data_IF_378117527492
#
_entry.id   IF_378117527492
#
_cell.length_a   1.000
_cell.length_b   1.000
_cell.length_c   1.000
_cell.angle_alpha   90.00
_cell.angle_beta   90.00
_cell.angle_gamma   90.00
#
_symmetry.space_group_name_H-M   'P 1'
#
loop_
_entity.id
_entity.type
_entity.pdbx_description
1 polymer ?
#
# COMPACT_ATOMS: atom_id res chain seq x y z
N UNK A 1 -42.74 12.32 -10.71
CA UNK A 1 -41.76 13.19 -11.46
C UNK A 1 -41.25 13.11 -12.74
N UNK A 2 -41.32 13.89 -13.88
CA UNK A 2 -40.91 13.93 -15.12
C UNK A 2 -39.59 13.12 -15.42
N UNK A 3 -39.11 12.17 -15.89
CA UNK A 3 -37.63 11.65 -16.11
C UNK A 3 -37.10 12.54 -16.78
N UNK A 4 -35.99 12.98 -15.93
CA UNK A 4 -34.95 13.76 -16.59
C UNK A 4 -34.27 13.13 -17.90
N UNK A 5 -33.68 14.26 -18.64
CA UNK A 5 -32.97 13.93 -19.79
C UNK A 5 -31.59 13.56 -19.66
N UNK A 6 -30.76 12.69 -20.35
CA UNK A 6 -29.86 12.34 -20.04
C UNK A 6 -28.61 13.23 -20.22
N UNK A 7 -29.37 14.61 -20.92
CA UNK A 7 -28.25 15.77 -20.99
C UNK A 7 -28.46 16.44 -19.24
N UNK A 8 -29.82 16.51 -19.06
CA UNK A 8 -30.17 17.48 -17.84
C UNK A 8 -29.07 16.52 -16.92
N UNK A 9 -29.27 15.22 -16.46
CA UNK A 9 -28.76 14.17 -15.74
C UNK A 9 -27.04 14.50 -15.68
N UNK A 10 -26.27 14.72 -16.80
CA UNK A 10 -25.24 14.55 -16.85
C UNK A 10 -25.01 16.90 -16.14
N UNK A 11 -25.55 17.25 -16.29
CA UNK A 11 -25.16 18.93 -16.07
C UNK A 11 -25.93 19.06 -14.37
N UNK A 12 -26.63 18.12 -13.43
CA UNK A 12 -26.35 17.93 -12.49
C UNK A 12 -25.73 17.23 -11.58
N UNK A 13 -24.84 16.04 -12.02
CA UNK A 13 -23.89 15.48 -12.03
C UNK A 13 -22.75 15.90 -11.82
N UNK A 14 -22.23 16.82 -12.71
CA UNK A 14 -21.56 18.16 -13.06
C UNK A 14 -21.34 19.59 -11.99
N UNK A 15 -22.55 19.71 -11.97
CA UNK A 15 -22.84 21.12 -10.96
C UNK A 15 -22.63 20.05 -9.44
N UNK A 16 -23.16 19.13 -9.00
CA UNK A 16 -22.60 19.07 -8.06
C UNK A 16 -20.94 18.28 -7.51
N UNK A 17 -20.25 18.05 -8.74
CA UNK A 17 -18.57 17.83 -8.56
C UNK A 17 -18.73 16.41 -9.19
N UNK A 18 -18.96 15.44 -10.04
CA UNK A 18 -19.04 14.30 -10.27
C UNK A 18 -17.89 14.59 -11.44
N UNK A 19 -16.74 13.97 -11.21
CA UNK A 19 -15.58 13.81 -12.36
C UNK A 19 -16.67 13.15 -13.97
N UNK A 20 -16.01 13.40 -15.36
CA UNK A 20 -16.67 13.49 -16.59
C UNK A 20 -16.55 12.11 -17.06
N UNK A 21 -15.42 11.39 -16.45
CA UNK A 21 -15.29 10.05 -16.42
C UNK A 21 -16.81 8.99 -15.35
N UNK A 22 -16.90 9.51 -14.31
CA UNK A 22 -17.68 9.39 -13.73
C UNK A 22 -19.39 9.25 -13.80
N UNK A 23 -19.52 10.47 -14.28
CA UNK A 23 -21.01 10.31 -14.70
C UNK A 23 -21.38 9.97 -16.08
N UNK A 24 -19.98 9.47 -17.12
CA UNK A 24 -20.07 8.77 -18.21
C UNK A 24 -20.76 7.02 -17.69
N UNK A 25 -20.24 6.98 -16.08
CA UNK A 25 -20.30 5.49 -15.78
C UNK A 25 -21.75 5.45 -15.11
N UNK A 26 -22.18 6.31 -14.38
CA UNK A 26 -22.89 6.17 -13.62
C UNK A 26 -24.46 6.33 -14.81
N UNK A 27 -24.41 7.13 -15.63
CA UNK A 27 -25.44 7.37 -16.81
C UNK A 27 -25.49 5.81 -17.61
N UNK A 28 -25.00 4.93 -17.76
CA UNK A 28 -25.34 3.80 -18.25
C UNK A 28 -26.09 2.70 -17.21
N UNK A 29 -26.18 3.23 -16.01
CA UNK A 29 -27.51 3.18 -15.25
C UNK A 29 -28.19 3.44 -15.12
N UNK A 30 -29.33 3.46 -15.81
CA UNK A 30 -30.84 4.38 -15.49
C UNK A 30 -30.86 4.46 -14.80
N UNK A 31 -31.14 3.22 -13.69
CA UNK A 31 -31.77 3.08 -12.39
C UNK A 31 -31.34 3.83 -11.38
N UNK A 32 -30.08 3.76 -11.42
CA UNK A 32 -29.11 4.48 -10.68
C UNK A 32 -29.03 6.10 -10.79
N UNK A 33 -29.20 6.44 -11.80
CA UNK A 33 -28.72 8.00 -12.51
C UNK A 33 -30.18 8.36 -12.06
N UNK A 34 -31.32 7.41 -12.17
CA UNK A 34 -32.38 7.85 -11.23
C UNK A 34 -32.58 8.87 -10.14
N UNK A 35 -31.98 7.49 -9.55
CA UNK A 35 -31.82 7.39 -7.85
C UNK A 35 -30.83 8.61 -7.59
N UNK A 36 -30.12 9.12 -8.09
CA UNK A 36 -28.70 10.03 -7.88
C UNK A 36 -29.10 11.13 -8.21
N UNK A 37 -30.02 11.31 -9.66
CA UNK A 37 -31.05 12.61 -9.36
C UNK A 37 -31.75 13.33 -8.20
N UNK A 38 -32.63 12.14 -8.03
CA UNK A 38 -33.07 12.35 -6.71
C UNK A 38 -32.98 12.82 -5.18
N UNK A 39 -31.84 11.43 -5.01
CA UNK A 39 -31.22 12.38 -3.81
C UNK A 39 -30.29 13.68 -3.73
N UNK A 40 -30.15 13.56 -4.55
CA UNK A 40 -28.96 14.93 -4.85
C UNK A 40 -30.31 16.12 -4.52
N UNK A 41 -31.56 15.77 -5.23
CA UNK A 41 -33.06 16.87 -5.46
C UNK A 41 -33.29 17.06 -3.86
N UNK A 42 -33.29 16.03 -2.83
CA UNK A 42 -33.10 15.66 -2.06
C UNK A 42 -32.69 16.17 -0.15
N UNK A 43 -31.35 16.49 -1.18
CA UNK A 43 -30.27 16.53 0.18
C UNK A 43 -30.36 18.05 0.04
N UNK A 44 -30.85 19.27 -0.54
CA UNK A 44 -30.20 20.37 -0.48
C UNK A 44 -28.74 21.27 -0.86
N UNK A 45 -28.44 19.71 -1.73
CA UNK A 45 -26.69 20.07 -1.59
C UNK A 45 -26.86 20.63 -2.85
N UNK A 46 -27.51 21.09 -3.45
CA UNK A 46 -26.93 22.00 -5.19
C UNK A 46 -27.15 23.48 -4.37
N UNK A 47 -27.14 23.89 -3.45
CA UNK A 47 -27.10 25.54 -2.91
C UNK A 47 -25.62 25.45 -2.31
N UNK A 48 -25.01 24.62 -1.85
CA UNK A 48 -23.41 23.95 -1.42
C UNK A 48 -22.86 23.62 -2.64
N UNK A 49 -22.79 23.60 -3.79
CA UNK A 49 -22.02 22.99 -4.61
C UNK A 49 -20.90 23.88 -5.38
N UNK A 50 -20.02 23.45 -5.43
CA UNK A 50 -19.71 21.77 -5.62
C UNK A 50 -19.54 20.89 -4.41
N UNK A 51 -19.92 19.87 -4.23
CA UNK A 51 -19.84 18.88 -2.93
C UNK A 51 -18.16 17.77 -3.05
N UNK A 52 -17.59 17.87 -1.29
CA UNK A 52 -16.87 17.22 -1.48
C UNK A 52 -16.66 15.44 -1.70
N UNK A 53 -15.82 15.43 -1.71
CA UNK A 53 -15.44 13.50 -2.74
C UNK A 53 -15.83 12.72 -2.00
N UNK A 54 -16.01 13.06 -0.42
CA UNK A 54 -16.95 12.12 0.10
C UNK A 54 -18.45 12.38 0.42
N UNK A 55 -18.72 13.23 0.02
CA UNK A 55 -20.52 13.58 0.29
C UNK A 55 -20.68 12.96 -1.17
N UNK A 56 -19.85 13.59 -2.52
CA UNK A 56 -20.40 12.66 -3.41
C UNK A 56 -20.27 11.13 -3.83
N UNK A 57 -19.39 10.44 -2.87
CA UNK A 57 -19.71 8.90 -3.09
C UNK A 57 -20.69 8.52 -1.71
N UNK A 58 -21.21 8.86 -1.08
CA UNK A 58 -22.03 8.54 0.17
C UNK A 58 -23.41 9.30 -0.72
N UNK A 59 -23.51 9.88 -0.85
CA UNK A 59 -24.83 10.19 -2.08
C UNK A 59 -24.79 9.27 -3.42
N UNK A 60 -24.25 8.32 -4.33
CA UNK A 60 -23.61 8.10 -5.07
C UNK A 60 -23.88 6.27 -4.70
N UNK A 61 -23.30 6.25 -3.11
CA UNK A 61 -23.57 4.95 -2.82
C UNK A 61 -25.09 4.96 -1.96
N UNK A 62 -25.66 5.56 -1.57
CA UNK A 62 -27.60 5.51 -1.62
C UNK A 62 -27.96 5.77 -2.80
N UNK A 63 -27.78 6.26 -3.50
CA UNK A 63 -28.37 6.00 -5.27
C UNK A 63 -28.66 4.72 -5.52
N UNK A 64 -27.12 3.80 -5.60
CA UNK A 64 -26.88 2.17 -5.63
C UNK A 64 -27.39 1.30 -4.68
N UNK A 65 -28.05 1.53 -3.66
CA UNK A 65 -28.95 1.20 -2.80
C UNK A 65 -30.33 1.16 -3.32
N UNK A 66 -30.86 1.90 -3.64
CA UNK A 66 -32.06 2.55 -4.00
C UNK A 66 -32.33 1.98 -5.51
N UNK A 67 -31.44 2.21 -6.16
CA UNK A 67 -31.82 1.37 -8.06
C UNK A 67 -33.10 1.69 -8.45
N UNK A 68 -33.18 2.77 -8.29
CA UNK A 68 -34.33 3.49 -9.27
C UNK A 68 -35.59 2.76 -7.77
N UNK A 69 -35.85 2.44 -6.84
CA UNK A 69 -36.68 2.09 -5.60
C UNK A 69 -37.25 3.55 -5.31
N UNK A 70 -38.19 4.13 -5.34
CA UNK A 70 -39.07 5.58 -4.66
C UNK A 70 -39.24 5.14 -2.66
N UNK A 71 -38.63 5.63 -1.92
CA UNK A 71 -38.35 5.47 -0.69
C UNK A 71 -38.74 6.75 0.23
N UNK A 72 -40.26 6.71 0.97
CA UNK A 72 -40.59 7.83 1.70
C UNK A 72 -39.67 8.39 2.61
N UNK A 73 -39.24 9.39 3.09
CA UNK A 73 -38.32 9.82 4.06
C UNK A 73 -36.68 9.68 3.00
N UNK A 74 -36.76 9.89 2.24
CA UNK A 74 -34.80 9.62 1.50
C UNK A 74 -34.51 10.81 1.44
N UNK A 75 -35.35 11.63 1.65
CA UNK A 75 -34.26 13.30 1.90
C UNK A 75 -34.10 13.39 3.27
N UNK A 76 -34.82 12.63 4.42
CA UNK A 76 -33.59 12.51 5.45
C UNK A 76 -32.37 11.80 5.44
N UNK A 77 -32.01 10.93 4.94
CA UNK A 77 -30.99 10.52 4.24
C UNK A 77 -30.05 11.47 3.75
N UNK A 78 -30.35 11.71 2.61
CA UNK A 78 -29.63 12.70 1.51
C UNK A 78 -29.00 13.95 2.77
N UNK A 79 -30.32 14.71 3.05
CA UNK A 79 -29.97 15.70 4.15
C UNK A 79 -28.81 15.28 5.26
N UNK A 80 -29.07 13.95 5.45
CA UNK A 80 -28.10 13.58 7.14
C UNK A 80 -26.65 13.19 6.40
N UNK A 81 -26.29 13.12 5.12
CA UNK A 81 -25.16 13.11 4.29
C UNK A 81 -24.03 14.14 4.04
N UNK A 82 -25.67 14.97 3.35
CA UNK A 82 -25.10 16.71 3.29
C UNK A 82 -24.33 17.60 4.54
N UNK A 83 -25.55 17.55 5.74
CA UNK A 83 -25.08 17.87 7.11
C UNK A 83 -23.89 17.56 7.64
N UNK A 84 -23.36 16.30 7.23
CA UNK A 84 -21.83 15.28 7.86
C UNK A 84 -22.38 14.30 8.98
N UNK A 85 -23.82 14.69 9.03
CA UNK A 85 -24.35 13.46 10.01
C UNK A 85 -24.07 12.16 9.47
N UNK A 86 -24.26 11.54 8.68
CA UNK A 86 -24.06 10.12 8.18
C UNK A 86 -22.70 10.60 7.34
N UNK A 87 -21.38 9.94 7.68
CA UNK A 87 -20.27 9.39 7.40
C UNK A 87 -19.62 8.78 6.55
N UNK A 88 -20.20 7.61 6.46
CA UNK A 88 -19.87 6.00 6.31
C UNK A 88 -20.99 5.39 5.21
N UNK A 89 -20.57 4.61 4.60
CA UNK A 89 -21.82 3.70 3.93
C UNK A 89 -22.66 2.57 4.66
N UNK A 90 -22.24 2.36 6.07
CA UNK A 90 -22.73 1.85 6.54
C UNK A 90 -23.56 2.35 7.51
N UNK A 91 -24.11 3.85 7.89
CA UNK A 91 -24.50 5.03 8.56
C UNK A 91 -25.77 4.64 7.45
N UNK A 92 -25.17 5.25 6.13
CA UNK A 92 -26.19 5.25 4.98
C UNK A 92 -27.21 4.36 4.82
N UNK A 93 -26.84 3.02 5.04
CA UNK A 93 -27.21 1.66 4.65
C UNK A 93 -28.37 1.98 6.10
N UNK A 94 -27.88 1.92 7.13
CA UNK A 94 -28.60 1.48 8.21
C UNK A 94 -30.03 2.62 7.98
N UNK A 95 -29.60 3.98 8.08
CA UNK A 95 -30.57 5.18 7.47
C UNK A 95 -31.53 4.73 6.81
N UNK A 96 -30.80 4.41 5.62
CA UNK A 96 -32.06 3.62 4.45
C UNK A 96 -33.19 2.43 4.80
N UNK A 97 -32.38 1.34 5.61
CA UNK A 97 -33.14 1.03 6.70
C UNK A 97 -34.16 1.28 6.99
N UNK A 98 -33.92 2.09 8.33
CA UNK A 98 -34.71 2.97 9.16
C UNK A 98 -36.18 3.67 8.32
N UNK A 99 -35.56 4.31 7.54
CA UNK A 99 -36.54 5.05 6.32
C UNK A 99 -37.93 4.24 6.08
N UNK A 100 -36.91 2.96 5.07
CA UNK A 100 -38.21 1.97 4.33
C UNK A 100 -38.72 0.97 5.38
N UNK A 101 -38.67 0.92 6.78
CA UNK A 101 -39.05 0.51 8.22
C UNK A 101 -40.32 1.17 8.34
N UNK A 102 -40.12 2.16 8.33
CA UNK A 102 -40.92 3.55 9.08
C UNK A 102 -41.71 4.43 7.89
N UNK A 103 -42.39 4.32 6.98
CA UNK A 103 -42.77 5.59 5.83
C UNK A 103 -43.61 6.23 6.58
N UNK A 104 -44.24 6.30 7.82
CA UNK A 104 -45.19 6.86 7.90
C UNK A 104 -45.17 7.49 9.91
N UNK A 105 -44.16 7.06 10.26
CA UNK A 105 -43.87 7.29 11.43
C UNK A 105 -42.52 7.30 11.76
N UNK A 106 -41.94 8.75 10.79
CA UNK A 106 -40.40 8.81 10.83
C UNK A 106 -40.02 9.62 12.60
N UNK A 107 -39.89 8.96 13.07
CA UNK A 107 -38.83 9.90 14.45
C UNK A 107 -37.21 10.19 14.63
N UNK A 108 -36.81 11.09 14.94
CA UNK A 108 -35.54 11.74 14.31
C UNK A 108 -34.38 11.01 15.37
N UNK A 109 -34.62 10.93 16.84
CA UNK A 109 -34.33 10.76 17.76
C UNK A 109 -33.93 9.10 17.44
N UNK A 110 -35.29 8.22 16.51
CA UNK A 110 -34.88 6.50 16.83
C UNK A 110 -34.30 6.56 15.69
N UNK A 111 -33.85 7.24 14.54
CA UNK A 111 -33.44 7.60 13.01
C UNK A 111 -32.03 7.83 13.58
N UNK A 112 -31.66 8.72 13.98
CA UNK A 112 -30.17 8.82 15.00
C UNK A 112 -29.27 8.02 15.48
N UNK A 113 -30.33 7.43 16.56
CA UNK A 113 -29.65 5.96 17.00
C UNK A 113 -29.48 4.72 16.03
N UNK A 114 -30.48 4.36 15.18
CA UNK A 114 -30.63 3.49 14.12
C UNK A 114 -29.35 3.29 13.16
N UNK A 115 -29.06 4.44 12.83
CA UNK A 115 -27.91 5.12 11.91
C UNK A 115 -26.63 5.24 12.29
N UNK A 116 -26.47 5.33 13.67
CA UNK A 116 -25.60 5.86 14.43
C UNK A 116 -24.68 6.99 13.97
N UNK A 117 -25.50 8.44 13.96
CA UNK A 117 -25.46 9.91 13.96
C UNK A 117 -24.55 9.86 15.26
N UNK A 118 -23.53 10.44 15.31
CA UNK A 118 -22.86 11.13 16.63
C UNK A 118 -21.81 9.99 17.03
N UNK A 119 -21.91 9.05 16.56
CA UNK A 119 -20.81 7.86 16.87
C UNK A 119 -19.84 7.56 16.44
N UNK A 120 -18.94 8.47 16.67
CA UNK A 120 -17.38 7.89 16.18
C UNK A 120 -16.53 7.43 17.48
N UNK A 121 -16.31 5.91 16.97
CA UNK A 121 -15.39 4.79 17.35
C UNK A 121 -14.13 5.74 17.36
N UNK A 122 -13.20 6.12 18.29
CA UNK A 122 -11.96 6.46 17.56
C UNK A 122 -10.40 5.26 17.84
N UNK A 123 -9.85 5.84 17.21
CA UNK A 123 -8.45 4.59 17.01
C UNK A 123 -8.40 3.74 18.34
N UNK A 124 -8.11 4.83 19.66
CA UNK A 124 -7.98 4.45 20.65
C UNK A 124 -9.27 3.59 21.31
N UNK A 125 -10.06 3.46 21.14
CA UNK A 125 -11.36 3.07 21.07
C UNK A 125 -11.50 1.40 20.88
N UNK A 126 -11.25 1.37 19.54
CA UNK A 126 -11.05 0.37 18.49
C UNK A 126 -9.78 -0.08 19.13
N UNK A 127 -8.75 -0.19 19.90
CA UNK A 127 -7.48 -0.49 20.22
C UNK A 127 -7.83 -1.71 21.69
N UNK A 128 -8.54 -0.60 22.35
CA UNK A 128 -9.16 -1.04 23.40
C UNK A 128 -10.22 -2.55 23.25
N UNK A 129 -11.02 -2.15 22.53
CA UNK A 129 -12.36 -3.40 22.66
C UNK A 129 -11.56 -4.37 21.90
N UNK A 130 -10.48 -4.52 21.20
CA UNK A 130 -9.50 -5.16 20.64
C UNK A 130 -8.82 -6.03 21.28
N UNK A 131 -8.34 -5.25 22.30
CA UNK A 131 -7.20 -5.31 23.26
C UNK A 131 -8.05 -6.59 24.62
N UNK A 132 -8.94 -5.69 24.43
CA UNK A 132 -9.83 -6.97 25.83
C UNK A 132 -10.60 -8.01 25.64
N UNK A 133 -10.91 -7.87 24.00
CA UNK A 133 -11.29 -9.05 23.75
C UNK A 133 -10.50 -10.29 23.39
N UNK A 134 -9.19 -9.54 22.82
CA UNK A 134 -8.15 -10.97 22.47
C UNK A 134 -7.53 -11.01 23.97
N UNK A 135 -7.87 -10.21 25.02
CA UNK A 135 -7.48 -10.63 26.49
C UNK A 135 -8.36 -11.84 26.99
N UNK A 136 -9.63 -12.17 26.39
CA UNK A 136 -10.49 -13.17 26.86
C UNK A 136 -10.30 -14.23 26.46
N UNK A 137 -9.67 -14.56 25.45
CA UNK A 137 -9.29 -15.53 24.44
C UNK A 137 -7.89 -16.01 24.29
N UNK A 138 -7.32 -15.01 25.08
CA UNK A 138 -5.82 -15.54 25.34
C UNK A 138 -5.11 -16.88 24.98
N UNK A 139 -5.65 -18.01 26.15
CA UNK A 139 -5.24 -19.30 25.69
C UNK A 139 -5.59 -19.73 24.51
N UNK A 140 -6.65 -19.39 23.76
CA UNK A 140 -6.33 -20.12 22.70
C UNK A 140 -5.78 -19.54 21.64
N UNK A 141 -5.53 -18.14 21.63
CA UNK A 141 -4.08 -17.64 20.53
C UNK A 141 -3.19 -18.36 21.59
N UNK A 142 -2.29 -18.35 22.27
CA UNK A 142 -1.30 -19.14 22.61
C UNK A 142 -1.08 -20.63 21.98
N UNK A 143 -2.35 -21.44 22.30
CA UNK A 143 -2.37 -22.49 22.04
C UNK A 143 -2.43 -22.78 20.19
N UNK A 144 -3.66 -21.73 19.12
CA UNK A 144 -3.60 -21.64 17.85
C UNK A 144 -2.67 -20.65 17.26
N UNK A 145 -1.90 -20.11 17.99
CA UNK A 145 -0.76 -18.53 17.16
C UNK A 145 -1.37 -18.42 16.07
N UNK A 146 -0.70 -18.00 15.26
CA UNK A 146 -1.14 -16.78 14.26
C UNK A 146 -2.33 -17.62 13.11
N UNK A 147 -2.56 -19.21 13.05
CA UNK A 147 -3.55 -20.35 12.71
C UNK A 147 -4.91 -19.42 12.55
N UNK A 148 -5.24 -18.78 13.59
CA UNK A 148 -6.42 -18.11 14.02
C UNK A 148 -6.55 -16.75 13.61
N UNK A 149 -5.76 -15.70 13.00
CA UNK A 149 -5.71 -14.51 12.72
C UNK A 149 -6.91 -14.03 11.89
N UNK A 150 -6.95 -15.19 10.84
CA UNK A 150 -8.35 -15.17 9.95
C UNK A 150 -10.00 -15.06 10.92
N UNK A 151 -10.10 -16.14 11.87
CA UNK A 151 -10.86 -16.40 12.40
C UNK A 151 -11.20 -14.90 13.73
N UNK A 152 -10.04 -14.42 13.74
CA UNK A 152 -10.02 -13.54 15.48
C UNK A 152 -10.37 -12.19 14.11
N UNK A 153 -10.30 -11.89 12.94
CA UNK A 153 -10.49 -11.03 12.39
C UNK A 153 -11.78 -10.88 11.51
N UNK A 154 -12.80 -12.26 11.78
CA UNK A 154 -13.57 -12.64 11.28
C UNK A 154 -14.53 -11.73 12.73
N UNK A 155 -14.00 -12.61 14.02
CA UNK A 155 -15.25 -12.17 15.19
C UNK A 155 -14.98 -11.10 15.88
N UNK A 156 -13.94 -10.26 15.33
CA UNK A 156 -13.93 -8.35 15.47
C UNK A 156 -14.92 -8.03 15.01
N UNK A 157 -14.56 -8.39 13.81
CA UNK A 157 -15.99 -7.87 12.97
C UNK A 157 -17.33 -7.77 13.36
N UNK A 158 -17.43 -8.67 13.92
CA UNK A 158 -18.91 -9.49 14.63
C UNK A 158 -19.00 -8.57 15.78
N UNK A 159 -18.04 -7.85 16.51
CA UNK A 159 -18.08 -7.25 17.87
C UNK A 159 -19.32 -5.72 18.07
N UNK A 160 -20.26 -6.20 18.85
CA UNK A 160 -21.51 -5.09 18.47
C UNK A 160 -21.11 -3.84 18.88
N UNK A 161 -19.62 -3.20 19.70
CA UNK A 161 -18.90 -2.35 20.20
C UNK A 161 -18.39 -1.81 18.79
N UNK A 162 -17.97 -2.66 18.17
CA UNK A 162 -17.10 -2.16 17.22
C UNK A 162 -18.14 -1.99 15.43
N UNK A 163 -19.39 -1.94 15.05
CA UNK A 163 -20.10 -1.59 14.46
C UNK A 163 -20.36 -0.56 13.96
N UNK A 164 -19.72 0.70 14.43
CA UNK A 164 -19.52 1.86 13.77
C UNK A 164 -18.10 2.32 13.15
N UNK A 165 -17.34 1.53 14.11
CA UNK A 165 -15.66 1.26 13.87
C UNK A 165 -15.72 1.30 12.22
N UNK A 166 -14.26 1.83 12.35
CA UNK A 166 -13.35 1.57 10.36
C UNK A 166 -12.69 0.57 10.59
N UNK A 167 -13.47 -0.54 9.56
CA UNK A 167 -13.00 -1.62 9.36
C UNK A 167 -11.57 -1.99 9.13
N UNK A 168 -10.86 -1.08 8.33
CA UNK A 168 -9.44 -0.42 8.00
C UNK A 168 -8.76 -0.98 9.20
N UNK A 169 -9.14 -0.28 10.54
CA UNK A 169 -8.05 0.00 11.67
C UNK A 169 -7.91 -1.78 12.02
N UNK A 170 -9.06 -2.70 12.17
CA UNK A 170 -8.90 -3.69 12.57
C UNK A 170 -7.96 -4.70 12.81
N UNK A 171 -7.36 -5.05 11.37
CA UNK A 171 -6.62 -6.07 10.56
C UNK A 171 -5.08 -5.21 11.71
N UNK A 172 -4.88 -4.24 11.37
CA UNK A 172 -3.13 -3.59 11.94
C UNK A 172 -3.26 -3.67 13.73
N UNK A 173 -4.36 -3.14 14.43
CA UNK A 173 -4.28 -3.49 15.61
C UNK A 173 -4.40 -5.02 16.05
N UNK A 174 -5.24 -5.98 15.36
CA UNK A 174 -5.03 -7.71 15.44
C UNK A 174 -3.23 -7.80 15.38
N UNK A 175 -3.06 -7.71 14.52
CA UNK A 175 -1.45 -8.03 13.87
C UNK A 175 -0.59 -7.27 15.11
N UNK A 176 -0.64 -6.36 15.17
CA UNK A 176 0.43 -5.28 16.54
C UNK A 176 -0.04 -6.17 17.98
N UNK A 177 -1.01 -6.29 17.74
CA UNK A 177 -1.26 -7.19 19.29
C UNK A 177 -1.06 -8.62 19.65
N UNK A 178 -1.23 -8.84 18.16
CA UNK A 178 -1.02 -10.84 18.25
C UNK A 178 0.64 -10.96 18.44
N UNK A 179 1.08 -9.66 17.80
CA UNK A 179 2.77 -10.16 17.72
C UNK A 179 3.78 -9.57 19.33
N UNK A 180 2.29 -8.64 19.51
CA UNK A 180 3.01 -8.30 21.28
C UNK A 180 2.90 -9.88 22.34
N UNK A 181 1.38 -10.23 22.00
CA UNK A 181 1.21 -11.18 23.12
C UNK A 181 1.85 -12.57 23.09
N UNK A 182 2.19 -13.01 21.49
CA UNK A 182 2.90 -14.79 21.34
C UNK A 182 4.04 -14.35 20.53
N UNK A 183 4.82 -13.22 20.00
CA UNK A 183 6.09 -13.03 19.87
C UNK A 183 5.93 -13.27 18.05
N UNK A 184 6.74 -13.37 17.31
CA UNK A 184 7.22 -13.15 15.81
C UNK A 184 6.82 -14.66 15.52
N UNK A 185 6.10 -14.87 14.17
CA UNK A 185 5.94 -16.22 13.50
C UNK A 185 7.75 -16.89 13.54
N UNK A 186 7.56 -18.40 13.95
CA UNK A 186 8.15 -18.92 14.04
C UNK A 186 8.34 -20.86 13.36
N UNK A 187 8.69 -21.71 13.63
CA UNK A 187 8.96 -23.09 13.31
C UNK A 187 7.35 -23.72 13.80
N UNK A 188 6.58 -22.80 15.13
CA UNK A 188 5.56 -23.55 15.13
C UNK A 188 4.26 -22.99 14.56
N UNK A 189 4.26 -22.01 13.81
CA UNK A 189 3.45 -21.33 12.56
C UNK A 189 3.75 -21.73 12.08
N UNK A 190 4.43 -22.81 10.67
CA UNK A 190 4.55 -23.55 9.45
C UNK A 190 3.66 -24.16 9.42
N UNK A 191 2.51 -23.73 8.38
CA UNK A 191 1.28 -24.55 7.77
C UNK A 191 2.14 -25.78 7.31
N UNK A 192 2.17 -27.14 7.92
CA UNK A 192 2.19 -28.39 7.57
C UNK A 192 0.80 -28.66 6.95
N UNK A 193 0.97 -29.01 5.46
CA UNK A 193 0.05 -29.22 4.50
C UNK A 193 0.32 -31.00 4.33
N UNK A 194 -0.85 -31.44 5.30
CA UNK A 194 -0.79 -33.03 4.91
C UNK A 194 -0.60 -33.22 3.17
N UNK A 195 -0.45 -33.33 2.59
CA UNK A 195 -0.99 -34.62 1.31
C UNK A 195 -1.75 -34.88 1.52
N UNK A 196 -3.12 -34.72 1.23
CA UNK A 196 -3.92 -36.30 0.82
C UNK A 196 -3.95 -36.17 -0.68
N UNK A 197 -3.42 -37.55 -0.76
CA UNK A 197 -3.41 -38.66 -2.49
C UNK A 197 -4.43 -38.55 -3.21
N UNK A 198 -4.28 -37.81 -3.88
CA UNK A 198 -5.55 -37.99 -4.85
C UNK A 198 -4.87 -39.41 -5.71
N UNK A 199 -6.13 -40.22 -5.87
CA UNK A 199 -6.03 -41.46 -6.88
C UNK A 199 -5.82 -41.16 -8.57
N UNK A 200 -4.97 -41.96 -9.14
CA UNK A 200 -5.08 -41.54 -10.33
C UNK A 200 -5.99 -42.82 -11.21
N UNK A 201 -6.59 -41.32 -12.14
CA UNK A 201 -7.56 -41.81 -13.40
C UNK A 201 -7.35 -41.48 -14.51
N UNK A 202 -7.57 -42.60 -15.58
CA UNK A 202 -7.04 -42.42 -16.59
C UNK A 202 -7.11 -41.59 -17.98
N UNK A 203 -6.42 -41.48 -18.84
CA UNK A 203 -6.30 -40.63 -19.81
C UNK A 203 -7.37 -40.61 -21.12
N UNK A 204 -8.58 -40.00 -21.09
CA UNK A 204 -9.69 -39.63 -22.39
C UNK A 204 -9.78 -38.14 -22.36
N UNK A 205 -9.02 -37.70 -23.66
CA UNK A 205 -9.59 -36.90 -24.26
C UNK A 205 -11.04 -36.06 -24.20
N UNK A 206 -11.47 -35.70 -23.50
CA UNK A 206 -12.96 -34.93 -24.57
C UNK A 206 -12.40 -33.05 -24.24
N UNK A 207 -12.65 -32.85 -25.29
CA UNK A 207 -12.61 -31.56 -25.48
C UNK A 207 -13.94 -30.75 -25.54
N UNK A 208 -13.38 -29.63 -24.53
CA UNK A 208 -13.73 -28.88 -23.51
C UNK A 208 -12.78 -27.41 -23.65
N UNK A 209 -13.45 -26.67 -24.46
CA UNK A 209 -12.85 -25.41 -25.06
C UNK A 209 -13.18 -24.37 -23.46
N UNK A 210 -11.73 -24.46 -22.90
CA UNK A 210 -11.52 -23.84 -22.04
C UNK A 210 -11.74 -22.53 -22.64
N UNK A 211 -12.84 -21.83 -21.69
CA UNK A 211 -12.97 -20.40 -21.81
C UNK A 211 -11.42 -19.82 -20.83
N UNK A 212 -10.95 -19.46 -21.88
CA UNK A 212 -9.83 -18.52 -21.44
C UNK A 212 -10.11 -17.19 -20.89
N UNK A 213 -10.41 -17.52 -20.05
CA UNK A 213 -10.46 -16.13 -18.87
C UNK A 213 -9.21 -15.37 -19.87
N UNK A 214 -9.37 -13.79 -20.30
CA UNK A 214 -8.05 -13.71 -21.04
C UNK A 214 -7.76 -12.66 -19.65
N UNK A 215 -5.94 -12.69 -18.87
CA UNK A 215 -5.51 -12.39 -18.06
C UNK A 215 -5.54 -10.69 -18.11
N UNK A 216 -6.40 -9.83 -17.55
CA UNK A 216 -6.62 -8.66 -18.08
C UNK A 216 -5.38 -7.70 -18.39
N UNK A 217 -5.18 -7.90 -19.69
CA UNK A 217 -3.65 -7.02 -20.31
C UNK A 217 -3.30 -5.57 -19.47
N UNK A 218 -2.24 -5.96 -18.47
CA UNK A 218 -1.84 -4.98 -17.65
C UNK A 218 -0.18 -4.87 -17.67
N UNK A 219 -0.27 -3.49 -16.89
CA UNK A 219 1.71 -3.33 -17.14
C UNK A 219 2.47 -4.80 -16.60
N UNK A 220 2.22 -4.91 -15.63
CA UNK A 220 2.52 -6.33 -14.89
C UNK A 220 2.92 -8.06 -15.36
N UNK A 221 1.99 -8.02 -16.33
CA UNK A 221 1.69 -9.02 -17.78
C UNK A 221 2.30 -9.39 -18.36
N UNK A 222 2.76 -7.95 -18.82
CA UNK A 222 3.46 -7.97 -20.42
C UNK A 222 4.59 -6.44 -20.47
N UNK A 223 5.58 -6.96 -21.42
CA UNK A 223 6.46 -5.72 -21.49
C UNK A 223 7.75 -5.91 -20.97
N UNK A 224 8.58 -5.13 -20.36
CA UNK A 224 9.53 -4.97 -19.24
C UNK A 224 9.45 -6.23 -18.24
N UNK A 225 8.00 -5.76 -17.70
CA UNK A 225 7.37 -6.20 -15.97
C UNK A 225 7.09 -8.14 -16.12
N UNK A 226 6.49 -7.85 -17.05
CA UNK A 226 5.64 -9.51 -18.38
C UNK A 226 7.02 -9.90 -18.15
N UNK A 227 8.10 -9.56 -18.47
CA UNK A 227 9.40 -10.52 -18.99
C UNK A 227 10.44 -10.30 -18.02
N UNK A 228 10.17 -10.24 -16.83
CA UNK A 228 11.03 -10.93 -15.53
C UNK A 228 11.27 -12.02 -15.36
N UNK A 229 11.87 -12.36 -14.68
CA UNK A 229 12.42 -13.30 -13.72
C UNK A 229 11.82 -14.14 -13.09
N UNK A 230 11.46 -15.46 -12.64
CA UNK A 230 10.89 -15.56 -10.79
C UNK A 230 11.67 -15.37 -9.89
N UNK A 231 10.67 -15.59 -8.89
CA UNK A 231 12.00 -15.46 -7.92
C UNK A 231 12.63 -16.54 -7.64
N UNK A 232 13.91 -16.62 -7.50
CA UNK A 232 14.90 -17.32 -7.23
C UNK A 232 15.42 -18.05 -8.60
N UNK A 233 14.90 -17.64 -9.81
CA UNK A 233 15.87 -18.35 -10.73
C UNK A 233 16.40 -17.08 -11.23
N UNK A 234 17.03 -16.21 -10.85
CA UNK A 234 18.46 -15.56 -11.28
C UNK A 234 19.78 -16.04 -11.09
N UNK A 235 20.86 -15.68 -11.95
CA UNK A 235 21.85 -16.08 -12.60
C UNK A 235 22.79 -16.14 -11.39
N UNK A 236 22.76 -16.97 -10.23
CA UNK A 236 24.16 -17.10 -9.24
C UNK A 236 25.69 -17.25 -9.67
N UNK A 237 26.69 -16.65 -9.33
CA UNK A 237 28.24 -16.96 -9.56
C UNK A 237 28.42 -18.18 -8.16
N UNK A 238 27.62 -18.00 -7.36
CA UNK A 238 27.71 -19.11 -6.03
C UNK A 238 26.57 -19.58 -5.78
N UNK A 239 26.35 -21.09 -5.34
CA UNK A 239 25.05 -21.85 -5.03
C UNK A 239 24.51 -21.88 -3.78
N UNK A 240 25.70 -21.23 -2.87
CA UNK A 240 24.93 -21.03 -1.45
C UNK A 240 24.51 -19.85 -1.03
N UNK A 241 24.81 -19.08 -2.33
CA UNK A 241 23.69 -17.05 -2.39
C UNK A 241 22.50 -17.55 -2.58
N UNK A 242 22.66 -18.57 -3.77
CA UNK A 242 21.05 -18.68 -4.34
C UNK A 242 19.99 -19.69 -3.35
N UNK A 243 20.84 -20.71 -2.92
CA UNK A 243 20.14 -21.32 -1.46
C UNK A 243 19.80 -20.91 -0.61
N UNK A 244 20.42 -19.68 0.08
CA UNK A 244 20.36 -18.63 1.57
C UNK A 244 19.18 -17.86 0.72
N UNK A 245 19.13 -17.26 -0.62
CA UNK A 245 18.44 -16.90 -1.35
C UNK A 245 16.49 -16.90 -1.36
N UNK A 246 16.65 -17.84 -1.72
CA UNK A 246 15.11 -19.04 -2.08
C UNK A 246 14.74 -19.01 -0.92
N UNK A 247 15.78 -19.61 0.40
CA UNK A 247 15.01 -20.11 1.62
C UNK A 247 14.34 -18.73 2.01
N UNK A 248 15.10 -17.46 2.12
CA UNK A 248 14.58 -16.25 2.62
C UNK A 248 13.39 -15.97 1.70
N UNK A 249 13.18 -16.04 0.62
CA UNK A 249 12.49 -15.12 -0.16
C UNK A 249 11.21 -16.12 -0.25
N UNK A 250 11.45 -17.62 0.36
CA UNK A 250 10.23 -18.33 -0.14
C UNK A 250 8.96 -18.82 -1.31
N UNK A 251 10.06 -18.01 -2.63
CA UNK A 251 9.37 -18.22 -3.93
C UNK A 251 8.52 -16.36 -3.88
N UNK A 252 8.65 -15.51 -3.21
CA UNK A 252 7.82 -14.66 -2.97
C UNK A 252 8.70 -13.70 -3.66
N UNK A 253 8.54 -12.54 -4.27
CA UNK A 253 8.72 -11.17 -4.99
C UNK A 253 8.96 -10.37 -3.95
N UNK A 254 10.23 -9.65 -3.78
CA UNK A 254 10.81 -8.48 -3.16
C UNK A 254 11.61 -7.36 -4.11
N UNK A 255 10.53 -6.18 -3.71
CA UNK A 255 10.92 -4.99 -4.35
C UNK A 255 12.03 -3.96 -3.51
N UNK A 256 12.00 -3.03 -3.50
CA UNK A 256 12.31 -1.64 -3.09
C UNK A 256 11.68 -0.23 -4.23
N UNK A 257 11.53 0.84 -2.71
CA UNK A 257 11.77 1.90 -3.85
C UNK A 257 12.67 2.85 -2.56
N UNK A 258 13.79 3.25 -3.35
CA UNK A 258 14.72 3.89 -2.99
C UNK A 258 14.74 5.51 -2.80
N UNK A 259 13.82 6.47 -2.18
CA UNK A 259 14.04 7.47 -2.32
C UNK A 259 15.12 8.40 -1.22
N UNK A 260 16.05 9.09 -2.19
CA UNK A 260 16.56 10.31 -1.05
C UNK A 260 15.82 11.29 -0.28
N UNK A 261 15.86 11.38 0.97
CA UNK A 261 14.93 12.05 1.88
C UNK A 261 15.40 13.77 2.07
N UNK A 262 15.74 14.22 0.79
CA UNK A 262 16.86 15.88 0.48
C UNK A 262 15.73 16.38 -0.19
N UNK A 263 14.80 16.12 -0.49
CA UNK A 263 13.74 16.88 -2.01
C UNK A 263 12.38 15.95 -1.79
N UNK A 264 11.23 16.93 -2.50
CA UNK A 264 9.75 16.69 -2.79
C UNK A 264 10.16 15.61 -4.00
N UNK A 265 9.32 14.38 -3.71
CA UNK A 265 8.54 13.66 -4.71
C UNK A 265 8.13 14.16 -6.03
N UNK A 266 8.44 14.59 -7.22
CA UNK A 266 7.32 14.91 -8.56
C UNK A 266 6.86 13.83 -9.31
N UNK A 267 6.04 14.34 -10.04
CA UNK A 267 5.53 12.84 -10.94
C UNK A 267 6.01 11.84 -11.39
N UNK A 268 7.68 12.25 -12.00
CA UNK A 268 8.25 11.10 -12.23
C UNK A 268 8.80 10.21 -11.54
N UNK A 269 8.51 10.05 -9.86
CA UNK A 269 8.44 9.31 -8.87
C UNK A 269 6.87 8.33 -8.89
N UNK A 270 5.81 8.86 -9.71
CA UNK A 270 4.75 7.74 -9.56
C UNK A 270 4.98 6.90 -10.17
N UNK A 271 5.89 6.80 -11.10
CA UNK A 271 6.14 5.43 -12.20
C UNK A 271 7.28 4.47 -11.00
N UNK A 272 8.12 4.94 -10.60
CA UNK A 272 9.34 4.24 -9.66
C UNK A 272 8.04 3.32 -8.50
N UNK A 273 7.17 4.33 -7.69
CA UNK A 273 6.37 3.98 -7.27
C UNK A 273 5.40 2.75 -7.60
N UNK A 274 4.69 3.08 -8.67
CA UNK A 274 3.87 2.12 -9.34
C UNK A 274 4.43 0.91 -9.97
N UNK A 275 6.46 0.91 -10.38
CA UNK A 275 6.66 -0.13 -10.53
C UNK A 275 7.08 -1.09 -9.59
N UNK A 276 7.28 -0.87 -8.36
CA UNK A 276 7.94 -1.13 -7.61
C UNK A 276 6.91 -1.52 -6.38
N UNK A 277 5.55 -0.92 -5.71
CA UNK A 277 4.95 -1.15 -5.03
C UNK A 277 4.08 -2.33 -6.11
N UNK A 278 3.86 -1.69 -7.04
CA UNK A 278 2.52 -2.55 -7.82
C UNK A 278 3.06 -3.61 -8.08
N UNK A 279 4.37 -3.83 -8.85
CA UNK A 279 4.73 -5.35 -8.94
C UNK A 279 4.61 -6.08 -7.87
N UNK A 280 5.21 -6.24 -6.56
CA UNK A 280 5.35 -6.57 -5.35
C UNK A 280 3.82 -6.94 -5.36
N UNK A 281 2.80 -5.96 -5.27
CA UNK A 281 1.52 -6.63 -5.17
C UNK A 281 0.84 -7.26 -6.00
N UNK A 282 0.68 -6.98 -7.41
CA UNK A 282 1.15 -7.94 -8.29
C UNK A 282 0.76 -9.68 -7.81
N UNK A 283 2.17 -9.68 -7.48
CA UNK A 283 2.58 -11.15 -7.46
C UNK A 283 2.88 -11.41 -5.66
N UNK A 284 1.73 -10.93 -5.46
CA UNK A 284 2.12 -11.68 -3.71
C UNK A 284 3.27 -11.16 -3.11
N UNK A 285 3.98 -10.50 -3.35
CA UNK A 285 5.35 -10.24 -2.55
C UNK A 285 5.60 -8.86 -1.45
N UNK A 286 6.43 -8.21 -1.75
CA UNK A 286 6.69 -7.27 -0.51
C UNK A 286 7.78 -6.50 -0.98
N UNK A 287 7.01 -5.02 -0.86
CA UNK A 287 8.16 -3.80 -1.19
C UNK A 287 8.82 -3.22 0.13
N UNK A 288 9.99 -2.77 -0.23
CA UNK A 288 10.41 -1.69 0.85
C UNK A 288 10.25 -0.84 0.23
N UNK A 289 10.09 0.36 1.50
CA UNK A 289 10.39 1.53 1.38
C UNK A 289 11.95 1.66 2.23
N UNK A 290 12.95 2.08 1.68
CA UNK A 290 14.19 2.32 2.11
C UNK A 290 14.80 3.46 1.68
N UNK A 291 14.47 4.32 2.64
CA UNK A 291 14.94 5.59 2.57
C UNK A 291 16.79 5.49 2.37
N UNK A 292 17.33 6.47 1.11
CA UNK A 292 18.68 6.39 1.13
C UNK A 292 19.33 7.60 1.66
N UNK A 293 19.77 7.65 3.02
CA UNK A 293 20.08 8.41 4.30
C UNK A 293 21.12 8.30 4.14
N UNK A 294 22.10 8.27 3.08
CA UNK A 294 23.62 8.42 3.30
C UNK A 294 23.85 9.56 3.25
N UNK A 295 23.11 10.69 2.93
CA UNK A 295 23.94 12.26 2.75
C UNK A 295 23.43 13.00 4.29
N UNK A 296 24.30 12.80 5.35
CA UNK A 296 23.73 13.42 6.74
C UNK A 296 23.19 15.03 6.28
N UNK A 297 23.56 15.79 5.65
CA UNK A 297 23.95 17.01 5.53
C UNK A 297 22.02 18.04 5.10
N UNK A 298 21.20 16.58 4.38
CA UNK A 298 20.74 17.14 3.53
C UNK A 298 19.01 16.65 3.97
N UNK A 299 18.88 16.59 5.26
CA UNK A 299 18.06 15.41 5.54
C UNK A 299 17.28 16.30 6.63
N UNK A 300 15.51 16.06 6.24
CA UNK A 300 14.36 17.26 6.90
C UNK A 300 13.54 16.28 7.20
N UNK A 301 12.49 15.75 7.94
CA UNK A 301 11.71 15.18 8.66
C UNK A 301 10.15 15.43 7.58
N UNK A 302 10.29 17.00 6.81
CA UNK A 302 9.22 17.03 6.11
C UNK A 302 9.91 16.20 5.12
N UNK A 303 10.36 16.01 4.77
CA UNK A 303 10.42 15.23 3.45
C UNK A 303 10.35 13.56 3.73
N UNK A 304 10.87 12.86 4.81
CA UNK A 304 10.21 11.63 5.08
C UNK A 304 8.69 11.59 5.07
N UNK A 305 8.27 12.22 5.68
CA UNK A 305 6.88 12.36 6.09
C UNK A 305 5.72 12.26 4.81
N UNK A 306 6.52 13.10 3.72
CA UNK A 306 5.58 13.59 2.30
C UNK A 306 6.24 12.65 1.32
N UNK A 307 7.32 12.02 1.42
CA UNK A 307 7.75 10.66 0.91
C UNK A 307 6.51 9.39 1.13
N UNK A 308 6.61 9.39 2.50
CA UNK A 308 5.96 8.49 2.69
C UNK A 308 3.91 8.51 2.60
N UNK A 309 3.34 9.68 2.73
CA UNK A 309 2.14 10.28 2.38
C UNK A 309 2.23 10.30 0.96
N UNK A 310 2.87 10.72 0.05
CA UNK A 310 2.80 10.23 -1.34
C UNK A 310 2.81 8.79 -1.66
N UNK A 311 3.47 7.68 -1.12
CA UNK A 311 3.16 5.97 -1.25
C UNK A 311 1.85 5.53 -0.92
N UNK A 312 1.65 6.06 0.41
CA UNK A 312 -0.03 5.94 0.98
C UNK A 312 -0.95 6.66 0.15
N UNK A 313 -1.00 7.82 -0.55
CA UNK A 313 -1.85 8.52 -1.37
C UNK A 313 -2.06 7.91 -2.54
N UNK A 314 -1.22 7.48 -3.07
CA UNK A 314 -1.12 5.96 -4.32
C UNK A 314 -1.32 4.93 -3.90
N UNK A 315 -2.15 4.63 -2.39
CA UNK A 315 -2.69 3.47 -2.49
C UNK A 315 -1.89 2.10 -1.93
N UNK A 316 -0.41 2.12 -1.96
CA UNK A 316 0.31 1.37 -1.52
C UNK A 316 0.67 1.66 0.01
N UNK A 317 1.17 0.45 0.65
CA UNK A 317 1.69 0.36 1.95
C UNK A 317 3.26 -0.50 1.86
N UNK A 318 4.22 0.15 2.59
CA UNK A 318 5.47 -0.38 2.65
C UNK A 318 5.37 -1.76 3.67
N UNK A 319 6.00 -3.03 2.97
CA UNK A 319 5.92 -3.74 3.83
C UNK A 319 7.01 -3.76 5.38
N UNK A 320 7.96 -2.93 4.75
CA UNK A 320 8.98 -2.66 5.94
C UNK A 320 9.30 -1.30 5.39
N UNK A 321 9.75 -0.17 6.33
CA UNK A 321 10.95 0.98 6.20
C UNK A 321 11.43 1.06 6.81
N UNK A 322 13.05 1.39 5.76
CA UNK A 322 14.42 0.90 6.39
C UNK A 322 14.82 2.25 5.84
N UNK A 323 16.15 1.99 6.08
CA UNK A 323 17.14 3.11 6.17
C UNK A 323 18.72 2.92 5.21
N UNK A 324 19.33 3.26 4.24
CA UNK A 324 20.50 2.59 3.65
C UNK A 324 21.61 2.94 5.53
N UNK A 325 21.56 3.82 6.30
CA UNK A 325 22.06 3.86 7.63
C UNK A 325 21.85 2.59 8.68
N UNK A 326 20.66 1.92 8.10
CA UNK A 326 20.64 0.81 9.20
C UNK A 326 21.64 -0.43 9.01
N UNK A 327 22.19 -0.24 7.77
CA UNK A 327 23.15 -0.96 7.15
C UNK A 327 24.69 -0.44 7.04
N UNK A 328 25.28 0.49 7.86
CA UNK A 328 26.59 0.92 7.46
C UNK A 328 27.71 0.29 8.33
N UNK A 329 26.80 -0.37 9.34
CA UNK A 329 28.10 -1.27 10.06
C UNK A 329 28.46 -2.84 8.92
N UNK A 330 27.67 -3.16 8.55
CA UNK A 330 27.59 -4.04 7.45
C UNK A 330 28.20 -4.09 6.23
N UNK A 331 27.89 -2.57 5.91
CA UNK A 331 28.52 -1.84 4.49
C UNK A 331 30.01 -1.78 4.63
N UNK A 332 30.63 -1.54 5.97
CA UNK A 332 32.19 -1.26 6.33
C UNK A 332 32.68 -2.60 6.54
N UNK A 333 32.14 -3.48 7.07
CA UNK A 333 32.82 -4.69 7.47
C UNK A 333 33.19 -5.58 5.91
N UNK A 334 32.10 -5.06 4.36
CA UNK A 334 31.90 -5.49 3.36
C UNK A 334 32.89 -4.91 2.53
N UNK A 335 33.41 -3.38 3.18
CA UNK A 335 34.28 -2.52 2.61
C UNK A 335 35.72 -3.48 2.95
N UNK A 336 36.02 -3.40 4.14
CA UNK A 336 36.96 -4.44 4.31
C UNK A 336 37.29 -5.52 4.11
N UNK A 337 36.62 -6.36 3.49
CA UNK A 337 36.32 -7.54 3.03
C UNK A 337 37.00 -7.59 1.44
N UNK A 338 36.52 -6.33 0.82
CA UNK A 338 36.41 -5.80 -0.52
C UNK A 338 37.95 -5.62 -0.79
N UNK A 339 38.44 -4.67 0.30
CA UNK A 339 40.16 -4.16 0.39
C UNK A 339 40.44 -5.47 0.62
N UNK A 340 39.90 -6.57 1.75
CA UNK A 340 41.32 -8.07 1.75
C UNK A 340 41.22 -8.79 0.50
N UNK A 341 40.29 -9.00 -0.39
CA UNK A 341 40.14 -9.38 -1.53
C UNK A 341 40.82 -8.84 -2.58
N UNK A 342 41.73 -7.74 -2.25
CA UNK A 342 42.34 -6.70 -3.52
C UNK A 342 41.27 -6.04 -4.50
N UNK A 343 39.84 -5.71 -4.15
CA UNK A 343 38.99 -5.14 -5.17
C UNK A 343 38.65 -4.11 -4.49
N UNK A 344 39.27 -3.26 -3.43
CA UNK A 344 39.19 -2.02 -3.17
C UNK A 344 40.47 -1.30 -2.73
N UNK A 345 41.23 -0.31 -3.11
CA UNK A 345 42.34 0.60 -2.24
C UNK A 345 41.63 2.33 -1.82
N UNK A 346 42.11 2.54 -1.13
CA UNK A 346 42.30 4.02 -0.68
C UNK A 346 43.18 4.54 -1.83
N UNK A 347 41.93 6.18 -2.29
CA UNK A 347 42.82 7.00 -3.25
C UNK A 347 42.90 8.38 -2.59
N UNK A 348 44.28 8.81 -2.68
CA UNK A 348 44.14 10.31 -1.81
C UNK A 348 44.13 11.20 -3.43
N UNK A 349 43.98 10.51 -4.65
CA UNK A 349 43.89 11.80 -5.90
C UNK A 349 42.78 12.90 -5.14
N UNK A 350 43.37 13.69 -5.76
CA UNK A 350 42.65 15.20 -5.85
C UNK A 350 41.37 14.60 -7.30
N UNK A 351 40.28 15.86 -7.08
CA UNK A 351 38.76 15.58 -8.16
C UNK A 351 39.80 15.84 -9.18
N UNK A 352 40.72 16.79 -9.69
CA UNK A 352 41.05 16.78 -10.89
C UNK A 352 42.20 15.71 -11.42
N UNK A 353 42.87 15.09 -10.47
CA UNK A 353 43.73 13.97 -10.68
C UNK A 353 42.72 12.73 -11.17
N UNK A 354 41.61 12.57 -10.36
CA UNK A 354 40.51 11.37 -10.44
C UNK A 354 39.78 11.78 -11.95
N UNK A 355 39.62 12.82 -12.62
CA UNK A 355 39.07 13.14 -13.53
C UNK A 355 40.45 12.77 -14.96
N UNK A 356 41.52 13.26 -14.94
CA UNK A 356 42.44 13.07 -15.48
C UNK A 356 42.55 11.34 -15.83
N UNK A 357 42.91 11.07 -14.72
CA UNK A 357 43.01 9.55 -14.89
C UNK A 357 41.88 8.51 -15.37
N UNK A 358 40.73 9.38 -15.53
CA UNK A 358 39.50 8.62 -15.85
C UNK A 358 39.56 9.28 -17.53
N UNK A 359 40.43 9.99 -17.98
CA UNK A 359 40.63 10.60 -19.60
C UNK A 359 39.77 11.29 -19.54
N UNK A 360 39.47 12.43 -19.10
CA UNK A 360 38.86 14.05 -18.77
C UNK A 360 40.00 14.83 -19.25
N UNK A 361 40.16 15.60 -20.59
CA UNK A 361 41.42 16.29 -20.59
C UNK A 361 40.81 17.74 -20.09
N UNK A 362 42.12 18.53 -20.19
CA UNK A 362 41.91 20.35 -19.34
C UNK A 362 40.85 20.93 -19.57
N UNK A 363 40.18 20.59 -21.24
CA UNK A 363 38.97 21.54 -21.24
C UNK A 363 37.76 21.22 -20.91
N UNK A 364 37.43 19.68 -20.03
CA UNK A 364 36.93 19.18 -19.38
C UNK A 364 35.91 18.50 -20.36
N UNK A 365 36.45 17.68 -21.48
CA UNK A 365 36.25 16.50 -22.50
C UNK A 365 36.18 15.52 -21.96
N UNK A 366 35.56 14.49 -22.24
CA UNK A 366 35.78 13.13 -21.97
C UNK A 366 37.00 12.46 -23.46
N UNK A 367 37.60 11.32 -23.40
CA UNK A 367 38.16 10.75 -24.31
C UNK A 367 39.26 11.05 -24.36
N UNK A 368 40.14 11.30 -23.23
CA UNK A 368 41.61 11.37 -23.04
C UNK A 368 42.20 9.83 -22.87
N UNK A 369 43.56 10.15 -22.84
CA UNK A 369 43.97 8.99 -21.64
C UNK A 369 43.34 8.39 -21.01
N UNK A 370 43.47 7.26 -20.16
CA UNK A 370 43.14 6.47 -18.94
C UNK A 370 44.22 5.99 -18.19
N UNK A 371 44.74 6.18 -16.87
CA UNK A 371 45.94 5.34 -16.69
C UNK A 371 45.53 5.79 -15.33
N UNK A 372 45.77 4.50 -14.42
CA UNK A 372 45.35 4.21 -13.08
C UNK A 372 46.20 4.77 -12.09
N UNK A 373 45.45 5.11 -10.73
CA UNK A 373 45.75 5.65 -9.79
C UNK A 373 46.82 5.40 -9.10
N UNK A 374 47.28 6.11 -8.40
CA UNK A 374 49.48 5.57 -8.35
C UNK A 374 49.14 4.97 -6.82
N UNK A 375 47.56 5.40 -5.93
CA UNK A 375 47.67 4.65 -4.91
C UNK A 375 46.96 3.36 -5.06
N UNK A 376 46.68 2.66 -6.21
CA UNK A 376 45.73 1.34 -6.24
C UNK A 376 46.68 0.33 -6.34
N UNK A 377 47.52 -0.03 -6.42
CA UNK A 377 48.71 -1.06 -6.28
C UNK A 377 49.28 -0.89 -4.86
N UNK A 378 48.77 -0.05 -3.75
CA UNK A 378 48.89 -0.23 -2.72
C UNK A 378 49.03 -1.29 -1.61
N UNK A 379 49.53 -2.23 -1.14
CA UNK A 379 49.30 -3.70 -0.11
C UNK A 379 47.81 -3.60 0.32
N UNK A 380 47.46 -4.93 0.70
CA UNK A 380 46.33 -4.77 1.53
C UNK A 380 45.96 -4.30 2.84
N UNK A 381 47.15 -4.52 3.67
CA UNK A 381 48.05 -4.16 4.99
C UNK A 381 47.63 -2.41 5.01
N UNK A 382 48.19 -1.46 3.84
CA UNK A 382 48.13 -0.57 4.15
C UNK A 382 47.01 0.32 3.68
N UNK A 383 46.12 -0.19 2.66
CA UNK A 383 44.70 -0.36 2.37
C UNK A 383 43.88 -0.15 3.26
N UNK A 384 44.12 -1.62 4.09
CA UNK A 384 43.04 -1.44 5.87
C UNK A 384 43.71 -0.47 6.69
N UNK A 385 44.54 -0.30 6.76
CA UNK A 385 45.47 0.83 8.09
C UNK A 385 44.77 2.26 7.47
N UNK A 386 44.84 2.41 6.05
CA UNK A 386 44.26 4.18 5.82
C UNK A 386 42.85 3.94 5.86
N UNK A 387 42.05 2.85 5.67
CA UNK A 387 40.81 3.05 5.57
C UNK A 387 40.20 3.18 7.06
N UNK A 388 40.82 2.66 8.01
CA UNK A 388 40.51 2.31 9.32
C UNK A 388 40.92 4.11 9.43
N UNK A 389 41.61 4.70 9.47
CA UNK A 389 42.12 5.77 10.35
C UNK A 389 40.97 7.16 9.42
N UNK A 390 40.58 7.04 8.16
CA UNK A 390 39.47 7.66 7.28
C UNK A 390 37.99 7.40 8.50
N UNK A 391 37.59 6.12 8.79
CA UNK A 391 36.45 6.43 9.81
C UNK A 391 36.84 6.59 11.09
N UNK A 392 38.28 7.03 11.85
CA UNK A 392 38.90 7.22 12.91
C UNK A 392 39.33 8.73 13.03
N UNK A 393 38.42 9.42 11.88
CA UNK A 393 38.30 10.94 11.99
C UNK A 393 39.83 11.84 11.38
N UNK A 394 40.90 10.60 11.00
CA UNK A 394 42.48 11.11 10.78
C UNK A 394 42.29 12.53 9.58
N UNK A 395 41.39 11.67 8.25
CA UNK A 395 41.68 12.73 7.30
C UNK A 395 39.80 14.06 7.60
N UNK A 396 40.23 15.19 6.67
CA UNK A 396 39.22 16.08 6.56
C UNK A 396 38.07 15.69 5.54
N UNK A 397 36.92 15.52 6.22
CA UNK A 397 35.44 15.49 5.40
C UNK A 397 36.09 15.69 3.84
#
# INVERSE_FOLDING_TARGET
MSSMSEEQLCQLFSQVGFEDKKIKEIIKNNKVSTSLALVIQASDALDSAPLDKSETALLHHLATLLKGKEVEGIDHVSKGIHSKKLTSNLQVSEALKYVESHPNNFNNEEFEKASGVGIQVTEDEVKKIITDYLNTIKDEIENNRYKMVPALLANVRQLPQLKWASPALFKPIIDAQILAMIGPKDERDVVKKEKKKKPVKDSRVDDKKKNVVEKARNMFTEGFLGDLHKPGEEPQKWDDTIQAHREFIKGKVYTRFPPEPNGFLHIGHSKAIMVNFGYAKYHDGKCYLRYDDTNPEAEEQVYFDSILRCVKWLGFEPWKITYSSDYFDQLYELAEKLIKSGYAYVDHSTAEEVKAQRGVKPDGTPGGERFPSPWRDRSVEENLTEFRKMRDGFYKP
#
